data_IF_319667999340
#
_entry.id   IF_319667999340
#
_cell.length_a   1.000
_cell.length_b   1.000
_cell.length_c   1.000
_cell.angle_alpha   90.00
_cell.angle_beta   90.00
_cell.angle_gamma   90.00
#
_symmetry.space_group_name_H-M   'P 1'
#
loop_
_entity.id
_entity.type
_entity.pdbx_description
1 polymer ?
#
# COMPACT_ATOMS: atom_id res chain seq x y z
N UNK A 1 15.81 7.00 5.40
CA UNK A 1 14.54 7.04 4.43
C UNK A 1 13.14 7.87 5.42
N UNK A 2 12.51 8.65 4.30
CA UNK A 2 12.20 9.92 5.35
C UNK A 2 10.27 9.42 4.98
N UNK A 3 10.66 9.34 6.83
CA UNK A 3 8.81 9.16 7.96
C UNK A 3 7.57 10.17 7.24
N UNK A 4 7.02 9.53 6.52
CA UNK A 4 5.88 10.28 5.66
C UNK A 4 4.40 10.82 6.74
N UNK A 5 5.13 11.26 8.25
CA UNK A 5 4.34 11.56 9.14
C UNK A 5 3.11 11.46 8.95
N UNK A 6 2.54 13.23 7.87
CA UNK A 6 1.09 13.36 7.72
C UNK A 6 -0.01 12.05 6.84
N UNK A 7 0.77 10.94 6.41
CA UNK A 7 -0.01 10.18 5.65
C UNK A 7 -0.41 9.22 6.72
N UNK A 8 0.44 8.78 7.59
CA UNK A 8 0.64 7.81 8.32
C UNK A 8 -0.39 7.75 9.19
N UNK A 9 -0.40 9.34 10.12
CA UNK A 9 -1.70 9.82 10.92
C UNK A 9 -2.92 9.39 10.31
N UNK A 10 -3.17 9.45 8.97
CA UNK A 10 -4.50 9.55 8.46
C UNK A 10 -4.63 7.90 8.21
N UNK A 11 -3.35 6.89 8.23
CA UNK A 11 -4.13 5.60 8.28
C UNK A 11 -4.09 5.23 9.57
N UNK A 12 -3.43 5.04 10.03
CA UNK A 12 -3.38 4.29 11.79
C UNK A 12 -4.59 4.33 12.59
N UNK A 13 -5.57 5.05 11.94
CA UNK A 13 -7.22 5.27 12.69
C UNK A 13 -7.69 3.65 11.76
N UNK A 14 -6.78 3.08 10.87
CA UNK A 14 -7.56 2.36 10.29
C UNK A 14 -7.05 1.01 10.12
N UNK A 15 -6.28 1.14 10.78
CA UNK A 15 -5.66 -0.55 10.97
C UNK A 15 -5.67 -1.81 11.39
N UNK A 16 -7.10 -1.54 12.32
CA UNK A 16 -7.49 -2.56 12.66
C UNK A 16 -9.16 -2.85 12.05
N UNK A 17 -9.69 -1.36 11.37
CA UNK A 17 -10.73 -1.59 10.66
C UNK A 17 -10.60 -2.89 9.66
N UNK A 18 -12.25 -3.25 9.66
CA UNK A 18 -12.45 -3.98 8.14
C UNK A 18 -12.34 -3.94 6.77
N UNK A 19 -12.63 -2.56 6.91
CA UNK A 19 -11.97 -1.52 5.35
C UNK A 19 -10.64 -1.53 4.41
N UNK A 20 -11.00 -2.40 3.42
CA UNK A 20 -9.40 -2.42 2.42
C UNK A 20 -9.06 -0.79 3.15
N UNK A 21 -7.76 -0.90 2.90
CA UNK A 21 -6.81 0.10 3.35
C UNK A 21 -6.08 0.18 1.42
N UNK A 22 -6.87 1.22 1.05
CA UNK A 22 -6.46 1.69 -0.57
C UNK A 22 -5.27 2.58 -0.71
N UNK A 23 -3.75 2.27 -1.09
CA UNK A 23 -2.60 2.96 -0.98
C UNK A 23 -2.89 3.76 -2.95
N UNK A 24 -3.08 4.40 -2.76
CA UNK A 24 -2.93 5.13 -4.44
C UNK A 24 -2.21 6.59 -4.62
N UNK A 25 -1.67 6.42 -6.40
CA UNK A 25 -0.92 7.56 -6.84
C UNK A 25 -0.28 7.06 -7.77
N UNK A 26 0.36 8.24 -8.45
CA UNK A 26 1.21 8.05 -9.56
C UNK A 26 2.28 6.88 -9.43
N UNK A 27 2.85 6.54 -10.21
CA UNK A 27 3.87 5.77 -10.10
C UNK A 27 5.09 6.30 -9.41
N UNK A 28 6.33 5.74 -8.41
CA UNK A 28 7.27 6.37 -7.91
C UNK A 28 6.67 7.44 -7.12
N UNK A 29 5.83 8.09 -6.65
CA UNK A 29 5.35 8.67 -5.46
C UNK A 29 5.73 8.27 -4.29
N UNK A 30 5.62 6.78 -3.44
CA UNK A 30 6.11 6.68 -2.95
C UNK A 30 5.42 5.37 -2.19
N UNK A 31 4.51 5.20 -2.69
CA UNK A 31 3.87 3.97 -2.11
C UNK A 31 4.01 2.94 -1.32
N UNK A 32 5.28 2.47 -1.81
CA UNK A 32 5.06 0.91 -1.46
C UNK A 32 6.13 1.41 -0.09
N UNK A 33 7.50 2.15 -0.13
CA UNK A 33 7.82 2.96 1.06
C UNK A 33 6.73 3.12 1.87
N UNK A 34 5.77 3.77 1.78
CA UNK A 34 4.69 4.45 2.42
C UNK A 34 4.33 2.66 3.46
N UNK A 35 3.49 1.88 2.06
CA UNK A 35 3.67 0.54 2.97
C UNK A 35 4.21 -0.05 3.77
N UNK A 36 5.38 0.01 3.60
CA UNK A 36 7.18 -0.41 4.33
C UNK A 36 6.89 0.14 5.96
N UNK A 37 6.58 1.11 5.45
CA UNK A 37 6.70 2.14 7.19
C UNK A 37 5.17 2.16 8.16
N UNK A 38 3.88 1.69 7.52
CA UNK A 38 3.48 1.19 8.08
C UNK A 38 3.30 -0.51 8.61
N UNK A 39 3.87 -0.96 7.79
CA UNK A 39 4.32 -2.86 7.96
C UNK A 39 5.61 -2.56 9.29
N UNK A 40 6.65 -1.75 9.44
CA UNK A 40 6.92 -1.32 10.63
C UNK A 40 6.33 -0.91 11.62
N UNK A 41 5.46 -0.61 11.66
CA UNK A 41 4.56 0.07 12.48
C UNK A 41 4.19 -1.33 13.01
N UNK A 42 3.61 -1.60 12.43
CA UNK A 42 2.77 -2.97 13.03
C UNK A 42 3.57 -3.91 13.27
N UNK A 43 4.68 -4.34 12.81
CA UNK A 43 5.49 -5.41 13.69
C UNK A 43 6.58 -4.82 14.61
N UNK A 44 6.63 -3.73 14.77
CA UNK A 44 7.23 -2.73 15.95
C UNK A 44 6.25 -3.04 17.54
N UNK A 45 4.75 -2.73 17.06
CA UNK A 45 3.36 -3.26 18.02
C UNK A 45 3.43 -4.99 18.46
N UNK A 46 4.24 -6.05 17.74
CA UNK A 46 4.15 -7.27 17.76
C UNK A 46 3.01 -7.86 16.98
N UNK A 47 2.32 -7.16 15.77
CA UNK A 47 1.89 -7.42 14.68
C UNK A 47 2.10 -8.41 13.31
N UNK A 48 1.57 -10.02 13.49
CA UNK A 48 1.94 -10.68 12.25
C UNK A 48 1.39 -9.83 10.83
N UNK A 49 2.59 -9.66 10.19
CA UNK A 49 2.18 -9.53 8.24
C UNK A 49 2.80 -10.01 7.65
N UNK A 50 1.79 -9.91 6.72
CA UNK A 50 2.12 -10.77 5.35
C UNK A 50 2.20 -9.58 4.07
N UNK A 51 3.29 -9.64 3.77
CA UNK A 51 4.00 -8.68 1.95
C UNK A 51 4.03 -9.42 1.09
N UNK A 52 3.13 -8.90 -0.13
CA UNK A 52 3.58 -9.70 -1.24
C UNK A 52 3.50 -8.91 -1.97
N UNK A 53 4.55 -8.74 -3.60
CA UNK A 53 4.36 -7.30 -4.08
C UNK A 53 4.77 -8.50 -5.46
N UNK A 54 3.55 -7.85 -5.84
CA UNK A 54 3.13 -8.57 -7.46
C UNK A 54 4.07 -8.36 -8.64
N UNK A 55 5.25 -7.22 -8.31
CA UNK A 55 6.16 -6.91 -8.98
C UNK A 55 6.94 -7.77 -9.61
N UNK A 56 7.19 -8.50 -8.42
CA UNK A 56 8.29 -9.65 -8.07
C UNK A 56 8.24 -10.87 -9.22
N UNK A 57 9.13 -11.33 -9.63
CA UNK A 57 8.66 -12.52 -10.33
C UNK A 57 8.22 -14.24 -10.00
N UNK A 58 9.13 -14.31 -8.53
CA UNK A 58 9.09 -15.34 -7.22
C UNK A 58 6.86 -15.48 -7.41
N UNK A 59 6.27 -13.88 -6.59
CA UNK A 59 5.33 -13.75 -6.26
C UNK A 59 4.29 -14.10 -7.09
N UNK A 60 4.88 -13.06 -8.33
CA UNK A 60 3.99 -13.12 -9.22
C UNK A 60 3.57 -14.71 -10.54
N UNK A 61 4.53 -15.75 -10.40
CA UNK A 61 4.29 -16.37 -10.53
C UNK A 61 3.49 -17.64 -9.97
N UNK A 62 3.82 -17.67 -8.65
CA UNK A 62 3.29 -18.13 -7.27
C UNK A 62 2.11 -18.16 -7.39
N UNK A 63 1.17 -16.85 -7.32
CA UNK A 63 -0.02 -16.30 -7.04
C UNK A 63 -0.37 -15.29 -8.37
N UNK A 64 -1.16 -16.80 -9.18
CA UNK A 64 -1.53 -16.35 -10.76
C UNK A 64 -3.20 -15.68 -11.25
N UNK A 65 -3.98 -15.95 -9.67
CA UNK A 65 -4.91 -15.50 -9.71
C UNK A 65 -5.91 -15.50 -8.66
N UNK A 66 -7.02 -14.96 -7.91
CA UNK A 66 -7.84 -14.58 -6.97
C UNK A 66 -7.46 -15.70 -6.00
N UNK A 67 -8.10 -17.29 -6.63
CA UNK A 67 -7.99 -17.81 -5.86
C UNK A 67 -6.27 -18.41 -5.14
N UNK A 68 -5.74 -18.37 -5.82
CA UNK A 68 -4.27 -18.47 -5.39
C UNK A 68 -3.83 -17.72 -4.59
N UNK A 69 -4.67 -16.04 -4.77
CA UNK A 69 -4.24 -15.08 -3.76
C UNK A 69 -4.70 -15.32 -2.72
N UNK A 70 -6.01 -16.14 -2.64
CA UNK A 70 -7.45 -16.21 -1.09
C UNK A 70 -5.94 -17.83 -0.34
N UNK A 71 -5.65 -18.50 -1.09
CA UNK A 71 -5.10 -19.33 -0.55
C UNK A 71 -4.02 -19.14 0.23
N UNK A 72 -3.09 -18.12 -0.36
CA UNK A 72 -1.79 -17.66 -0.16
C UNK A 72 -2.49 -17.13 1.07
N UNK A 73 -3.14 -16.18 1.78
CA UNK A 73 -3.00 -15.31 2.37
C UNK A 73 -3.45 -16.40 3.86
N UNK A 74 -5.07 -16.89 3.41
CA UNK A 74 -5.34 -17.82 4.01
C UNK A 74 -4.42 -19.14 4.85
N UNK A 75 -3.63 -19.23 4.30
CA UNK A 75 -2.12 -20.14 4.38
C UNK A 75 -1.92 -19.07 6.07
N UNK A 76 -1.66 -18.32 5.84
CA UNK A 76 -1.18 -17.69 7.22
C UNK A 76 -2.36 -17.28 8.21
N UNK A 77 -3.07 -17.25 7.90
CA UNK A 77 -4.04 -16.71 9.29
C UNK A 77 -3.71 -17.71 10.57
N UNK A 78 -3.92 -17.02 11.56
CA UNK A 78 -3.44 -17.85 12.99
C UNK A 78 -4.86 -17.28 13.78
N UNK A 79 -4.49 -17.16 15.06
CA UNK A 79 -5.20 -16.61 15.84
C UNK A 79 -5.32 -15.57 16.52
N UNK A 80 -4.88 -14.53 15.47
CA UNK A 80 -4.12 -13.12 15.70
C UNK A 80 -4.27 -12.91 14.69
N UNK A 81 -4.77 -11.21 14.35
CA UNK A 81 -5.22 -10.67 13.64
C UNK A 81 -3.82 -10.51 12.19
N UNK A 82 -4.43 -11.35 11.04
CA UNK A 82 -2.99 -10.99 10.27
C UNK A 82 -2.89 -9.56 9.41
N UNK A 83 -2.46 -8.88 9.21
CA UNK A 83 -1.76 -7.69 8.42
C UNK A 83 -1.68 -7.76 7.00
N UNK A 84 -2.28 -8.07 5.95
CA UNK A 84 -1.75 -8.38 4.65
C UNK A 84 -1.71 -6.61 3.36
N UNK A 85 -0.03 -6.64 3.19
CA UNK A 85 -0.35 -5.81 2.30
C UNK A 85 0.68 -6.24 1.17
N UNK A 86 -0.44 -5.44 0.28
CA UNK A 86 -0.43 -6.48 -1.06
C UNK A 86 0.11 -5.32 -2.53
N UNK A 87 1.28 -4.95 -2.64
CA UNK A 87 1.57 -4.26 -3.72
C UNK A 87 1.41 -4.63 -4.60
N UNK A 88 1.45 -3.49 -5.65
CA UNK A 88 0.72 -3.87 -7.31
C UNK A 88 -0.26 -4.92 -7.69
N UNK A 89 -1.53 -4.64 -6.79
CA UNK A 89 -2.67 -5.95 -6.43
C UNK A 89 -2.86 -5.91 -7.85
N UNK A 90 -3.46 -5.26 -8.53
CA UNK A 90 -4.08 -5.26 -10.23
C UNK A 90 -2.95 -5.87 -11.20
N UNK A 91 -1.99 -6.62 -10.64
CA UNK A 91 -1.28 -7.82 -11.45
C UNK A 91 -1.93 -8.79 -11.58
N UNK A 92 -2.95 -9.46 -10.83
CA UNK A 92 -3.31 -10.68 -10.10
C UNK A 92 -4.53 -10.46 -11.21
N UNK A 93 -5.18 -10.98 -11.43
CA UNK A 93 -6.25 -11.60 -12.56
C UNK A 93 -7.68 -11.73 -11.17
N UNK A 94 -8.67 -10.88 -11.03
CA UNK A 94 -9.80 -10.84 -10.12
C UNK A 94 -9.61 -10.31 -8.66
N UNK A 95 -8.36 -10.12 -8.58
CA UNK A 95 -7.89 -9.73 -6.81
C UNK A 95 -8.75 -9.13 -6.51
N UNK A 96 -9.90 -8.41 -6.93
CA UNK A 96 -11.19 -7.73 -5.73
C UNK A 96 -11.50 -8.78 -5.41
N UNK A 97 -12.26 -10.20 -6.15
CA UNK A 97 -12.86 -11.11 -5.32
C UNK A 97 -12.15 -11.68 -4.46
N UNK A 98 -10.86 -11.94 -4.63
CA UNK A 98 -10.41 -12.47 -3.22
C UNK A 98 -10.12 -11.29 -1.93
N UNK A 99 -9.83 -10.15 -2.38
CA UNK A 99 -10.11 -9.03 -1.10
C UNK A 99 -11.32 -9.02 -0.51
N UNK A 100 -12.25 -9.19 -1.48
CA UNK A 100 -13.93 -9.50 -0.75
C UNK A 100 -14.04 -10.36 -0.04
N UNK A 101 -13.62 -12.20 -0.29
CA UNK A 101 -13.26 -12.74 0.50
C UNK A 101 -12.75 -12.67 1.50
N UNK A 102 -11.36 -12.20 1.58
CA UNK A 102 -10.23 -12.09 2.68
C UNK A 102 -11.07 -11.35 3.81
N UNK A 103 -11.80 -10.08 3.33
CA UNK A 103 -11.99 -9.34 4.03
C UNK A 103 -13.05 -9.74 5.52
N UNK A 104 -13.70 -10.58 4.69
CA UNK A 104 -14.57 -11.17 6.10
C UNK A 104 -14.21 -12.24 7.06
N UNK A 105 -12.80 -12.28 6.83
CA UNK A 105 -11.82 -13.20 7.62
C UNK A 105 -10.91 -12.11 8.83
N UNK A 106 -9.85 -12.67 9.91
CA UNK A 106 -9.95 -12.24 10.74
C UNK A 106 -8.54 -11.35 10.12
N UNK A 107 -8.58 -10.45 8.89
CA UNK A 107 -7.23 -9.93 8.44
C UNK A 107 -7.48 -8.48 8.06
N UNK A 108 -6.68 -7.68 8.32
CA UNK A 108 -6.43 -6.66 7.90
C UNK A 108 -5.98 -6.32 6.55
N UNK A 109 -6.70 -5.97 5.33
CA UNK A 109 -5.91 -5.30 4.08
C UNK A 109 -5.27 -4.30 3.81
N UNK A 110 -4.16 -3.98 3.23
CA UNK A 110 -3.76 -2.99 2.77
C UNK A 110 -3.09 -3.08 1.61
N UNK A 111 -3.61 -2.56 0.27
CA UNK A 111 -3.39 -2.59 -0.93
C UNK A 111 -2.71 -1.35 -1.83
N UNK A 112 -1.86 -1.10 -2.43
CA UNK A 112 -1.44 -0.69 -3.28
C UNK A 112 -1.89 -0.46 -5.36
N UNK A 113 -1.24 0.43 -5.73
CA UNK A 113 -1.40 -0.16 -7.20
C UNK A 113 -1.63 1.42 -7.66
N UNK A 114 -1.29 1.62 -9.30
CA UNK A 114 -1.97 2.55 -10.38
C UNK A 114 -3.44 3.35 -10.10
N UNK A 115 -3.55 4.67 -9.80
CA UNK A 115 -4.76 5.19 -10.07
C UNK A 115 -6.20 4.65 -11.16
N UNK A 116 -5.38 4.71 -12.65
CA UNK A 116 -6.14 3.97 -13.66
C UNK A 116 -6.56 2.54 -13.26
N UNK A 117 -5.89 1.72 -12.55
CA UNK A 117 -6.77 0.11 -12.41
C UNK A 117 -7.24 0.05 -11.13
N UNK A 118 -6.66 0.84 -10.17
CA UNK A 118 -7.53 0.54 -8.86
C UNK A 118 -8.75 1.25 -8.49
N UNK A 119 -8.62 2.44 -9.30
CA UNK A 119 -9.82 3.27 -9.09
C UNK A 119 -11.12 3.11 -10.39
N UNK A 120 -10.76 1.97 -11.09
CA UNK A 120 -11.98 1.72 -12.08
C UNK A 120 -13.31 2.28 -11.41
N UNK A 121 -14.13 2.40 -12.54
CA UNK A 121 -15.80 2.44 -12.15
C UNK A 121 -16.28 0.53 -11.44
N UNK A 122 -15.58 -0.03 -12.35
CA UNK A 122 -15.59 -1.67 -11.75
C UNK A 122 -15.35 -1.77 -10.70
N UNK A 123 -14.22 -1.71 -10.40
CA UNK A 123 -14.05 -1.39 -8.84
C UNK A 123 -14.23 -0.93 -8.17
N UNK A 124 -14.54 0.12 -8.24
CA UNK A 124 -15.10 1.52 -7.22
C UNK A 124 -16.48 1.32 -6.74
N UNK A 125 -17.57 0.46 -7.87
CA UNK A 125 -18.95 0.15 -7.25
C UNK A 125 -18.82 -1.48 -6.48
N UNK A 126 -17.92 -2.31 -7.04
CA UNK A 126 -17.85 -3.86 -6.48
C UNK A 126 -17.47 -3.72 -5.36
N UNK A 127 -16.73 -2.59 -4.57
CA UNK A 127 -16.33 -2.26 -3.35
C UNK A 127 -16.43 -1.46 -2.40
N UNK A 128 -17.83 -0.67 -3.40
CA UNK A 128 -18.28 0.45 -2.38
C UNK A 128 -19.05 0.35 -0.89
N UNK A 129 -18.49 1.21 -0.04
CA UNK A 129 -18.87 1.03 1.24
C UNK A 129 -17.51 0.30 2.42
N UNK A 130 -17.32 -0.56 1.02
CA UNK A 130 -15.90 -1.73 2.04
C UNK A 130 -13.85 -1.20 2.10
N UNK A 131 -14.34 0.27 1.38
CA UNK A 131 -12.69 0.39 1.40
C UNK A 131 -12.23 2.18 1.64
N UNK A 132 -11.15 2.14 1.97
CA UNK A 132 -10.86 3.67 2.37
C UNK A 132 -9.80 4.50 1.28
N UNK A 133 -9.66 4.78 1.22
CA UNK A 133 -8.42 5.32 0.31
C UNK A 133 -7.51 6.71 0.60
N UNK A 134 -6.30 6.61 0.39
CA UNK A 134 -5.23 7.45 0.69
C UNK A 134 -4.57 7.99 -0.33
N UNK A 135 -4.78 8.29 -0.94
CA UNK A 135 -3.94 9.05 -2.22
C UNK A 135 -2.68 9.82 -1.72
N UNK A 136 -1.69 9.16 -2.33
CA UNK A 136 -0.04 9.68 -2.20
C UNK A 136 0.24 10.52 -3.10
N UNK A 137 0.94 11.45 -3.01
CA UNK A 137 1.69 12.86 -4.10
C UNK A 137 3.40 12.39 -3.97
N UNK A 138 3.72 12.95 -4.73
CA UNK A 138 5.11 13.11 -5.23
C UNK A 138 5.77 14.16 -3.64
N UNK A 139 6.60 14.08 -3.57
CA UNK A 139 7.23 14.72 -2.40
C UNK A 139 6.43 16.49 -2.34
N UNK A 140 6.19 16.87 -0.99
CA UNK A 140 6.60 18.13 -1.35
C UNK A 140 7.68 19.08 -0.66
N UNK A 141 7.80 19.70 -0.88
CA UNK A 141 9.19 20.94 -0.95
C UNK A 141 9.90 20.37 0.76
N UNK A 142 9.18 20.36 1.72
CA UNK A 142 9.60 20.32 3.16
C UNK A 142 9.99 18.99 3.10
N UNK A 143 9.42 17.72 2.71
CA UNK A 143 9.96 16.29 2.46
C UNK A 143 10.94 16.20 1.41
N UNK A 144 11.31 16.66 0.22
CA UNK A 144 12.06 17.08 -0.27
C UNK A 144 13.45 17.40 0.37
N UNK A 145 13.85 18.10 0.65
CA UNK A 145 14.86 19.05 1.40
C UNK A 145 15.02 18.21 2.49
N UNK A 146 14.30 17.19 3.71
CA UNK A 146 15.00 16.46 4.31
C UNK A 146 15.14 15.30 3.25
N UNK A 147 14.61 15.09 2.51
CA UNK A 147 15.62 13.87 1.66
C UNK A 147 16.86 14.30 1.37
N UNK A 148 16.96 15.19 0.27
CA UNK A 148 18.32 15.63 0.09
C UNK A 148 19.41 16.00 1.14
N UNK A 149 18.94 16.57 2.16
CA UNK A 149 19.92 16.43 3.55
C UNK A 149 20.25 15.10 4.20
N UNK A 150 19.80 13.63 3.63
CA UNK A 150 19.97 12.66 4.29
C UNK A 150 20.72 12.07 3.72
N UNK A 151 20.96 12.77 2.09
CA UNK A 151 21.75 11.92 0.93
C UNK A 151 22.92 13.29 0.58
N UNK A 152 22.92 13.82 1.85
CA UNK A 152 24.41 14.64 2.01
C UNK A 152 24.26 15.97 0.48
N UNK A 153 22.95 15.73 0.22
CA UNK A 153 22.56 17.04 -1.15
C UNK A 153 22.01 18.38 -0.59
N UNK A 154 22.27 19.50 -1.74
CA UNK A 154 21.53 20.35 -0.98
C UNK A 154 21.00 20.56 -2.17
N UNK A 155 19.49 21.37 -1.87
CA UNK A 155 18.33 21.37 -2.88
C UNK A 155 17.84 22.96 -2.54
N UNK A 156 17.55 22.91 -4.00
CA UNK A 156 16.76 24.84 -3.92
C UNK A 156 15.41 24.31 -4.17
N UNK A 157 14.76 25.70 -3.99
CA UNK A 157 12.99 25.75 -4.52
C UNK A 157 13.21 25.97 -5.99
N UNK A 158 14.05 26.20 -6.58
CA UNK A 158 14.20 26.10 -8.52
C UNK A 158 14.47 24.57 -8.87
N UNK A 159 15.27 23.93 -8.35
CA UNK A 159 15.52 22.79 -8.32
C UNK A 159 13.97 22.15 -8.37
N UNK A 160 13.38 22.01 -7.34
CA UNK A 160 11.36 21.78 -6.88
C UNK A 160 10.68 22.07 -7.60
N UNK A 161 10.70 23.26 -8.06
CA UNK A 161 9.84 23.77 -9.25
C UNK A 161 10.37 23.24 -10.81
N UNK A 162 11.43 22.76 -11.12
CA UNK A 162 11.75 22.39 -12.38
C UNK A 162 11.75 21.19 -12.17
N UNK A 163 12.23 20.42 -11.28
CA UNK A 163 11.77 19.04 -11.64
C UNK A 163 11.24 17.97 -10.68
N UNK A 164 10.43 18.89 -9.85
CA UNK A 164 9.23 18.11 -9.29
C UNK A 164 9.65 17.62 -7.81
N UNK A 165 8.69 16.92 -7.15
CA UNK A 165 8.82 16.09 -5.94
C UNK A 165 8.87 14.41 -6.07
N UNK A 166 9.52 14.25 -7.32
CA UNK A 166 9.89 12.71 -7.41
C UNK A 166 10.92 12.67 -6.40
N UNK A 167 11.29 11.32 -5.71
CA UNK A 167 12.52 10.78 -5.05
C UNK A 167 13.57 10.32 -5.89
#
# INVERSE_FOLDING_TARGET
>A
MIKREHYLEQIRPFYDSSLIKIVTGIRRCGKSVLMEQVEDELRESGKTTLSLNFETLAVSQRITDANALEQEVKSHIGSEKLYVFLDEVQNVPDWNLACRSLRLENVSLFITGSNSKLLSKEFTRELSGRYVSFRVRPFVWKELREYAAELGRETTVLDYLTFGGFP
#
